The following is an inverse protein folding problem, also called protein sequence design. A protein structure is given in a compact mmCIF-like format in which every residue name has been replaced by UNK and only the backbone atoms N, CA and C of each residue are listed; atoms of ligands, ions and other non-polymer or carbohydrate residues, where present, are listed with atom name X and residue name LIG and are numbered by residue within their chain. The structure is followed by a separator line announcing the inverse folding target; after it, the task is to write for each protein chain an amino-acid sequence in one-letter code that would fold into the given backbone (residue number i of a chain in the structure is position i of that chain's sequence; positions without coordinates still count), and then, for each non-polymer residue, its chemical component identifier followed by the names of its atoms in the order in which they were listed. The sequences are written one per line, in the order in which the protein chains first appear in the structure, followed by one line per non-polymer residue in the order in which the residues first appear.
data_IF_311295008434
#
_entry.id   IF_311295008434
#
_cell.length_a   1.000
_cell.length_b   1.000
_cell.length_c   1.000
_cell.angle_alpha   90.00
_cell.angle_beta   90.00
_cell.angle_gamma   90.00
#
_symmetry.space_group_name_H-M   'P 1'
#
loop_
_entity.id
_entity.type
_entity.pdbx_description
1 polymer ?
#
# COMPACT_ATOMS: atom_id res chain seq x y z
N UNK A 1 12.50 6.43 7.87
CA UNK A 1 11.89 5.00 8.24
C UNK A 1 12.01 3.89 7.21
N UNK A 2 11.84 2.48 8.00
CA UNK A 2 12.66 1.54 7.46
C UNK A 2 11.49 1.00 6.25
N UNK A 3 11.70 0.56 5.10
CA UNK A 3 11.47 0.39 4.26
C UNK A 3 11.49 -0.80 3.62
N UNK A 4 10.90 -1.68 3.51
CA UNK A 4 10.85 -3.09 3.06
C UNK A 4 10.73 -3.03 1.30
N UNK A 5 11.32 -3.86 0.16
CA UNK A 5 11.02 -3.10 -1.29
C UNK A 5 11.14 -4.92 -1.69
N UNK A 6 9.75 -5.59 -2.21
CA UNK A 6 9.98 -6.36 -2.39
C UNK A 6 10.26 -6.63 -3.80
N UNK A 7 11.17 -7.18 -4.21
CA UNK A 7 11.72 -7.11 -5.72
C UNK A 7 12.76 -5.94 -6.05
N UNK A 8 13.75 -6.72 -6.72
CA UNK A 8 14.66 -5.60 -7.27
C UNK A 8 15.17 -5.56 -8.34
N UNK A 9 14.05 -5.89 -9.11
CA UNK A 9 14.25 -5.36 -10.90
C UNK A 9 14.58 -3.75 -10.84
N UNK A 10 14.10 -3.37 -12.67
CA UNK A 10 14.66 -1.99 -12.98
C UNK A 10 13.55 -1.12 -12.39
N UNK A 11 12.55 -1.34 -11.87
CA UNK A 11 10.61 -0.77 -11.42
C UNK A 11 11.30 -0.42 -10.20
N UNK A 12 11.39 -1.96 -9.18
CA UNK A 12 12.06 -1.29 -8.16
C UNK A 12 13.05 -0.66 -7.45
N UNK A 13 14.23 -0.78 -8.54
CA UNK A 13 15.48 -0.24 -8.30
C UNK A 13 14.91 1.72 -8.85
N UNK A 14 14.13 1.61 -9.15
CA UNK A 14 13.46 2.98 -9.50
C UNK A 14 12.59 3.54 -8.08
N UNK A 15 11.67 3.00 -7.33
CA UNK A 15 11.45 2.88 -6.39
C UNK A 15 12.54 3.70 -5.25
N UNK A 16 13.12 2.73 -4.88
CA UNK A 16 14.34 2.64 -3.80
C UNK A 16 15.05 3.89 -4.38
N UNK A 17 15.79 4.41 -5.72
CA UNK A 17 16.25 5.87 -6.18
C UNK A 17 15.63 6.83 -5.64
N UNK A 18 13.99 6.80 -5.61
CA UNK A 18 13.62 8.13 -4.67
C UNK A 18 13.87 8.06 -3.39
N UNK A 19 13.26 7.15 -2.66
CA UNK A 19 13.53 6.81 -1.43
C UNK A 19 14.55 6.86 -0.54
N UNK A 20 15.87 6.23 -1.24
CA UNK A 20 17.16 6.85 -0.71
C UNK A 20 17.61 7.96 -0.78
N UNK A 21 17.24 8.67 -1.78
CA UNK A 21 17.59 10.02 -1.98
C UNK A 21 16.72 10.75 -1.26
N UNK A 22 15.92 10.41 -0.35
CA UNK A 22 15.18 10.89 0.71
C UNK A 22 15.53 10.42 2.79
N UNK A 23 16.67 9.67 2.25
CA UNK A 23 17.32 9.66 3.19
C UNK A 23 16.49 8.20 4.31
N UNK A 24 15.95 7.15 3.59
CA UNK A 24 15.16 6.09 4.25
C UNK A 24 15.95 4.60 4.24
N UNK A 25 15.67 4.06 5.02
CA UNK A 25 16.52 3.19 4.99
C UNK A 25 15.96 1.71 4.56
N UNK A 26 16.84 1.67 3.40
CA UNK A 26 15.88 0.28 2.50
C UNK A 26 16.37 -0.88 2.31
N UNK A 27 15.56 -2.04 2.51
CA UNK A 27 15.88 -3.28 2.26
C UNK A 27 15.31 -3.69 1.19
N UNK A 28 15.95 -4.81 0.06
CA UNK A 28 15.20 -5.38 -0.76
C UNK A 28 15.31 -6.93 -0.41
N UNK A 29 14.02 -7.13 -1.44
CA UNK A 29 14.44 -8.87 -0.78
C UNK A 29 14.29 -9.07 -2.82
N UNK A 30 15.13 -10.56 -2.94
CA UNK A 30 14.74 -10.97 -4.61
C UNK A 30 14.84 -12.61 -4.26
N UNK A 31 14.12 -13.51 -5.56
CA UNK A 31 14.87 -14.44 -6.13
C UNK A 31 16.13 -14.42 -6.10
N UNK A 32 16.07 -16.14 -5.85
CA UNK A 32 17.66 -16.57 -6.02
C UNK A 32 18.43 -16.21 -7.40
N UNK A 33 17.02 -16.17 -8.72
CA UNK A 33 17.77 -16.36 -9.88
C UNK A 33 16.96 -15.43 -10.61
N UNK A 34 17.29 -13.97 -10.03
CA UNK A 34 16.51 -12.98 -10.64
C UNK A 34 16.39 -12.96 -12.65
N UNK A 35 15.57 -12.34 -13.32
CA UNK A 35 15.16 -12.60 -14.49
C UNK A 35 15.24 -11.17 -14.67
N UNK A 36 15.86 -9.92 -14.48
CA UNK A 36 15.35 -9.25 -14.57
C UNK A 36 16.49 -8.77 -16.10
N UNK A 37 15.83 -8.09 -16.96
CA UNK A 37 16.37 -7.94 -18.31
C UNK A 37 16.79 -6.83 -18.77
N UNK A 38 16.92 -5.35 -17.88
CA UNK A 38 17.66 -4.06 -17.91
C UNK A 38 18.66 -4.42 -16.44
N UNK A 39 19.43 -6.07 -16.55
CA UNK A 39 20.32 -5.38 -15.72
C UNK A 39 20.85 -4.35 -14.80
N UNK A 40 21.58 -3.62 -16.15
CA UNK A 40 22.57 -2.51 -15.71
C UNK A 40 22.13 -1.58 -14.81
N UNK A 41 20.78 -1.68 -14.95
CA UNK A 41 19.58 -0.55 -13.68
C UNK A 41 18.96 -1.02 -13.31
N UNK A 42 19.34 -2.16 -12.31
CA UNK A 42 18.73 -2.74 -11.71
C UNK A 42 19.43 -3.62 -10.39
N UNK A 43 18.69 -3.37 -9.15
CA UNK A 43 19.77 -4.05 -8.03
C UNK A 43 20.22 -5.62 -7.87
N UNK A 44 19.16 -6.45 -8.63
CA UNK A 44 19.06 -8.04 -8.67
C UNK A 44 20.38 -8.10 -8.63
N UNK A 45 20.96 -7.56 -10.24
CA UNK A 45 22.35 -8.05 -10.12
C UNK A 45 23.29 -8.41 -8.20
N UNK A 46 23.44 -7.73 -7.80
CA UNK A 46 23.93 -8.06 -6.63
C UNK A 46 23.45 -9.14 -5.86
N UNK A 47 22.52 -10.09 -6.52
CA UNK A 47 22.59 -11.42 -5.83
C UNK A 47 22.98 -12.46 -6.32
N UNK A 48 24.05 -12.41 -7.52
CA UNK A 48 24.81 -12.70 -8.21
C UNK A 48 26.50 -12.42 -8.45
N UNK A 49 26.02 -11.23 -8.28
CA UNK A 49 27.44 -10.63 -8.28
C UNK A 49 28.21 -10.34 -7.12
N UNK A 50 27.11 -10.31 -5.88
CA UNK A 50 27.88 -9.85 -4.37
C UNK A 50 27.42 -8.25 -4.37
N UNK A 51 27.48 -7.68 -5.72
CA UNK A 51 26.77 -6.69 -5.26
C UNK A 51 26.40 -5.61 -6.58
N UNK A 52 25.42 -4.11 -6.78
CA UNK A 52 25.44 -3.93 -7.67
C UNK A 52 25.05 -2.08 -7.38
N UNK A 53 25.67 -1.47 -8.45
CA UNK A 53 25.60 0.13 -8.73
C UNK A 53 24.89 0.21 -9.63
N UNK A 54 23.96 1.03 -9.60
CA UNK A 54 22.84 2.39 -9.86
C UNK A 54 23.16 3.31 -9.82
N UNK A 55 23.62 4.47 -10.86
CA UNK A 55 24.13 5.47 -10.52
C UNK A 55 25.18 5.82 -9.63
N UNK A 56 24.40 6.74 -8.44
CA UNK A 56 25.22 6.99 -7.06
C UNK A 56 24.82 5.87 -6.05
N UNK A 57 24.25 4.63 -6.23
CA UNK A 57 23.80 3.95 -5.11
C UNK A 57 24.10 2.48 -5.38
N UNK A 58 24.82 2.11 -4.20
CA UNK A 58 25.33 0.71 -3.72
C UNK A 58 24.20 -0.35 -3.41
N UNK A 59 23.97 -1.40 -4.06
CA UNK A 59 23.59 -2.85 -3.54
C UNK A 59 24.45 -3.72 -3.03
N UNK A 60 24.17 -4.15 -2.01
CA UNK A 60 24.85 -5.23 -2.10
C UNK A 60 24.27 -6.74 -1.09
N UNK A 61 24.56 -7.87 -1.56
CA UNK A 61 23.93 -8.99 -1.12
C UNK A 61 24.24 -9.39 0.58
N UNK A 62 22.84 -9.99 0.86
CA UNK A 62 23.54 -10.02 2.69
C UNK A 62 22.64 -11.34 2.84
N UNK A 63 23.40 -11.78 3.27
CA UNK A 63 22.88 -13.19 3.73
C UNK A 63 22.31 -13.39 4.84
N UNK A 64 21.90 -12.24 5.73
CA UNK A 64 21.11 -12.76 6.73
C UNK A 64 20.82 -10.86 7.20
N UNK A 65 19.48 -10.96 8.05
CA UNK A 65 19.31 -9.63 8.77
C UNK A 65 20.62 -8.75 9.29
N UNK A 66 21.42 -9.39 10.23
CA UNK A 66 22.62 -8.56 10.90
C UNK A 66 23.66 -8.05 9.86
N UNK A 67 24.06 -8.80 8.51
CA UNK A 67 24.30 -8.38 7.53
C UNK A 67 23.95 -7.06 6.93
N UNK A 68 22.34 -7.15 6.53
CA UNK A 68 21.78 -6.48 5.92
C UNK A 68 21.87 -5.02 6.81
N UNK A 69 22.19 -4.89 8.68
CA UNK A 69 21.74 -3.75 9.19
C UNK A 69 23.28 -3.51 8.99
N UNK A 70 23.94 -3.95 8.89
CA UNK A 70 25.97 -3.41 8.69
C UNK A 70 25.80 -2.82 7.43
N UNK A 71 25.22 -3.17 6.33
CA UNK A 71 25.33 -2.48 4.84
C UNK A 71 24.53 -1.50 5.26
N UNK A 72 22.75 -1.35 5.82
CA UNK A 72 22.20 0.08 6.33
C UNK A 72 23.00 1.09 7.19
N UNK A 73 23.81 0.53 7.55
CA UNK A 73 24.74 1.62 8.88
C UNK A 73 25.40 1.98 7.75
N UNK A 74 26.10 1.82 6.73
CA UNK A 74 27.49 2.30 5.78
C UNK A 74 26.48 3.24 4.65
N UNK A 75 25.22 3.40 4.69
CA UNK A 75 24.04 3.90 4.06
C UNK A 75 23.90 3.13 2.69
N UNK A 76 24.19 1.88 2.49
CA UNK A 76 24.16 1.11 1.06
C UNK A 76 22.65 0.47 1.42
N UNK A 77 22.15 -0.34 0.13
CA UNK A 77 20.95 -0.70 0.11
C UNK A 77 21.36 -2.25 0.57
N UNK A 78 21.19 -3.02 1.16
CA UNK A 78 21.14 -4.87 1.34
C UNK A 78 19.81 -5.16 0.40
N UNK A 79 20.36 -5.93 -0.62
CA UNK A 79 19.48 -7.37 -1.31
C UNK A 79 19.57 -8.46 0.11
N UNK A 80 18.77 -8.82 -0.07
CA UNK A 80 18.36 -10.42 -0.01
C UNK A 80 17.60 -11.20 -0.31
N UNK A 81 18.00 -12.65 -0.50
CA UNK A 81 17.37 -13.76 -1.18
C UNK A 81 16.38 -13.77 -0.44
N UNK A 82 14.91 -13.64 -0.81
CA UNK A 82 14.06 -14.39 0.23
C UNK A 82 12.83 -13.27 -0.75
N UNK A 83 11.62 -14.43 -1.47
CA UNK A 83 11.09 -14.79 -2.46
C UNK A 83 9.71 -14.39 -1.67
N UNK A 84 9.66 -14.62 -0.22
CA UNK A 84 8.26 -14.39 0.19
C UNK A 84 8.18 -13.12 0.70
N UNK A 85 9.27 -12.91 1.36
CA UNK A 85 9.76 -11.43 1.53
C UNK A 85 9.54 -11.26 3.54
N UNK A 86 9.87 -12.20 3.96
CA UNK A 86 9.85 -13.66 5.27
C UNK A 86 10.42 -12.18 6.12
N UNK A 87 11.29 -11.58 5.48
CA UNK A 87 12.45 -10.94 6.69
C UNK A 87 11.63 -9.93 7.36
N UNK A 88 10.45 -9.40 6.69
CA UNK A 88 9.18 -8.42 7.41
C UNK A 88 8.96 -8.65 8.71
N UNK A 89 8.50 -9.95 9.48
CA UNK A 89 8.27 -10.20 10.14
C UNK A 89 9.79 -10.40 11.58
N UNK A 90 10.81 -10.00 11.17
CA UNK A 90 12.12 -9.74 12.14
C UNK A 90 12.65 -8.28 11.84
N UNK A 91 12.07 -7.35 10.46
CA UNK A 91 12.76 -6.29 10.47
C UNK A 91 11.63 -5.28 10.19
N UNK A 92 10.77 -6.50 10.38
CA UNK A 92 9.74 -4.35 10.92
C UNK A 92 9.46 -3.54 10.08
N UNK A 93 9.31 -3.70 8.82
CA UNK A 93 8.80 -2.23 8.09
C UNK A 93 7.97 -1.29 8.59
N UNK A 94 8.25 -0.15 8.99
CA UNK A 94 7.62 1.11 8.59
C UNK A 94 6.39 0.89 7.32
N UNK A 95 7.37 0.69 6.25
CA UNK A 95 6.43 0.81 4.65
C UNK A 95 7.05 -0.90 4.38
N UNK A 96 5.66 -1.67 3.21
CA UNK A 96 6.19 -2.76 2.79
C UNK A 96 6.09 -2.26 1.74
N UNK A 97 6.15 -2.44 0.23
CA UNK A 97 6.62 -2.04 -1.45
C UNK A 97 6.63 -3.03 -2.08
N UNK A 98 5.19 -3.84 -2.62
CA UNK A 98 5.51 -4.98 -3.37
C UNK A 98 5.84 -4.44 -4.73
N UNK A 99 6.97 -4.77 -5.33
CA UNK A 99 7.41 -4.41 -6.81
C UNK A 99 7.68 -5.63 -7.93
N UNK A 100 7.05 -6.39 -7.22
CA UNK A 100 7.47 -7.94 -8.24
C UNK A 100 6.80 -7.66 -9.63
N UNK A 101 5.45 -6.62 -9.55
CA UNK A 101 4.63 -6.74 -10.50
C UNK A 101 4.40 -8.36 -11.36
N UNK A 102 3.89 -9.23 -10.50
CA UNK A 102 3.00 -10.83 -10.57
C UNK A 102 1.86 -10.75 -11.38
N UNK A 103 1.51 -9.68 -11.36
CA UNK A 103 0.10 -9.19 -12.27
C UNK A 103 -1.24 -9.72 -11.42
N UNK A 104 -0.97 -10.59 -10.02
CA UNK A 104 -1.73 -11.51 -9.44
C UNK A 104 -1.61 -11.54 -7.71
N UNK A 105 -2.00 -11.04 -7.11
CA UNK A 105 -1.15 -10.97 -5.26
C UNK A 105 -0.93 -12.03 -4.87
N UNK A 106 0.37 -12.72 -5.02
CA UNK A 106 0.78 -13.80 -4.31
C UNK A 106 1.60 -13.94 -3.23
N UNK A 107 0.59 -13.53 -2.15
CA UNK A 107 0.41 -13.49 -0.31
C UNK A 107 0.44 -12.69 0.34
N UNK A 108 0.65 -11.07 -0.69
CA UNK A 108 0.42 -9.81 0.57
C UNK A 108 -0.69 -9.52 0.99
N UNK A 109 -0.75 -8.85 2.18
CA UNK A 109 -1.57 -8.71 2.83
C UNK A 109 -1.56 -7.07 3.39
N UNK A 110 -2.61 -6.28 3.51
CA UNK A 110 -2.37 -4.85 4.21
C UNK A 110 -1.89 -4.87 5.89
N UNK A 111 -1.76 -5.92 6.23
CA UNK A 111 -1.54 -5.88 7.60
C UNK A 111 0.10 -6.02 7.64
N UNK A 112 0.56 -6.49 6.68
CA UNK A 112 1.86 -7.08 6.62
C UNK A 112 2.68 -5.49 6.90
N UNK A 113 2.54 -4.92 6.83
CA UNK A 113 3.21 -3.60 7.08
C UNK A 113 2.54 -2.55 7.71
N UNK A 114 2.65 -1.24 8.35
CA UNK A 114 1.70 -0.06 8.76
C UNK A 114 1.52 0.82 7.53
N UNK A 115 2.21 0.63 6.41
CA UNK A 115 1.91 1.21 5.39
C UNK A 115 2.05 -0.06 4.13
N UNK A 116 0.84 -0.57 3.15
CA UNK A 116 1.63 -1.53 1.97
C UNK A 116 1.10 -1.14 0.97
N UNK A 117 2.54 -0.74 -0.38
CA UNK A 117 1.49 -0.48 -1.31
C UNK A 117 1.90 -1.40 -2.23
N UNK A 118 0.99 -1.68 -3.32
CA UNK A 118 0.95 -2.72 -4.49
C UNK A 118 1.41 -1.89 -5.66
N UNK A 119 2.45 -2.48 -6.69
CA UNK A 119 2.54 -1.52 -7.50
C UNK A 119 2.64 -2.49 -8.78
N UNK A 120 1.08 -1.73 -9.49
CA UNK A 120 0.56 -2.61 -10.66
C UNK A 120 -0.42 -3.39 -10.31
N UNK A 121 -0.67 -4.45 -11.96
CA UNK A 121 -1.84 -4.73 -11.54
C UNK A 121 -1.97 -6.05 -10.64
N UNK A 122 -2.60 -6.67 -10.47
CA UNK A 122 -2.84 -7.96 -9.11
C UNK A 122 -3.16 -7.28 -7.78
N UNK A 123 -3.34 -6.04 -7.59
CA UNK A 123 -3.66 -5.85 -6.14
C UNK A 123 -5.14 -4.75 -6.03
N UNK A 124 -5.34 -4.99 -4.86
CA UNK A 124 -7.03 -4.20 -4.70
C UNK A 124 -6.47 -3.25 -3.10
N UNK A 125 -6.47 -1.75 -3.69
CA UNK A 125 -6.47 -0.84 -2.44
C UNK A 125 -7.26 -1.23 -1.54
N UNK A 126 -7.72 -0.82 -0.58
CA UNK A 126 -8.31 -1.33 0.64
C UNK A 126 -8.89 -2.87 1.10
N UNK A 127 -7.86 -3.51 0.42
CA UNK A 127 -8.48 -4.81 0.69
C UNK A 127 -6.71 -5.95 0.85
N UNK A 128 -6.16 -5.98 -0.46
CA UNK A 128 -4.56 -6.69 -0.58
C UNK A 128 -3.75 -5.86 0.26
N UNK A 129 -3.73 -4.08 -0.11
CA UNK A 129 -2.89 -2.91 0.34
C UNK A 129 -3.42 -2.00 0.59
N UNK A 130 -2.74 -1.15 1.61
CA UNK A 130 -3.33 0.69 1.17
C UNK A 130 -3.68 1.44 -0.03
N UNK A 131 -2.74 0.82 -1.19
CA UNK A 131 -3.09 1.84 -1.90
C UNK A 131 -2.05 1.29 -3.25
N UNK A 132 -2.50 1.24 -4.41
CA UNK A 132 -2.01 0.63 -5.33
C UNK A 132 -1.15 1.69 -6.30
N UNK A 133 -0.11 1.76 -6.95
CA UNK A 133 0.48 2.02 -8.08
C UNK A 133 0.03 2.38 -9.13
N UNK A 134 -0.15 3.17 -10.06
CA UNK A 134 -0.56 2.70 -11.48
C UNK A 134 0.93 2.42 -12.56
N UNK A 135 1.07 1.14 -13.21
CA UNK A 135 2.41 0.96 -13.69
C UNK A 135 2.13 1.03 -15.08
N UNK A 136 1.02 0.81 -15.72
CA UNK A 136 0.56 1.30 -17.64
C UNK A 136 1.06 2.36 -17.91
N UNK A 137 2.28 2.72 -19.04
CA UNK A 137 2.44 3.94 -19.79
C UNK A 137 1.52 4.92 -20.28
N UNK A 138 1.05 5.90 -20.24
CA UNK A 138 -0.16 6.96 -20.32
C UNK A 138 0.31 8.19 -19.51
N UNK A 139 -1.17 8.82 -19.26
CA UNK A 139 -1.43 9.99 -18.94
C UNK A 139 -1.64 9.17 -16.98
N UNK A 140 -1.97 8.55 -16.80
CA UNK A 140 -2.37 7.70 -15.26
C UNK A 140 -1.01 7.00 -14.47
N UNK A 141 0.09 7.11 -15.42
CA UNK A 141 1.36 6.58 -15.29
C UNK A 141 1.95 7.18 -13.55
N UNK A 142 2.22 6.44 -12.31
CA UNK A 142 2.44 7.08 -11.48
C UNK A 142 1.29 7.68 -10.05
N UNK A 143 0.20 7.78 -10.81
CA UNK A 143 -1.00 7.81 -9.99
C UNK A 143 -1.27 6.93 -9.07
N UNK A 144 -1.40 7.44 -7.54
CA UNK A 144 -1.71 6.13 -6.57
C UNK A 144 -3.23 6.20 -6.36
N UNK A 145 -3.93 4.68 -6.47
CA UNK A 145 -5.18 4.72 -6.16
C UNK A 145 -5.37 4.34 -4.99
N UNK A 146 -5.97 5.03 -4.23
CA UNK A 146 -6.44 4.61 -2.82
C UNK A 146 -7.95 3.66 -2.43
N UNK A 147 -8.56 3.18 -3.79
CA UNK A 147 -9.51 2.53 -3.91
C UNK A 147 -9.78 1.98 -5.24
N UNK A 148 -9.55 0.45 -5.26
CA UNK A 148 -10.33 -0.09 -6.45
C UNK A 148 -8.24 -0.56 -6.97
N UNK A 149 -8.17 -0.44 -8.21
CA UNK A 149 -7.38 -1.68 -9.02
C UNK A 149 -6.22 -0.82 -9.88
N UNK A 150 -5.17 -1.03 -10.25
CA UNK A 150 -4.59 -0.45 -11.28
C UNK A 150 -5.12 -1.06 -12.88
N UNK A 151 -4.49 -0.25 -14.17
CA UNK A 151 -5.19 -0.81 -15.12
C UNK A 151 -4.26 -2.64 -15.83
N UNK A 152 -5.29 -3.42 -15.78
CA UNK A 152 -4.82 -4.54 -16.48
C UNK A 152 -3.71 -4.74 -17.25
N UNK A 153 -3.39 -5.58 -17.36
CA UNK A 153 -2.18 -5.86 -18.05
C UNK A 153 -2.75 -6.11 -19.07
N UNK A 154 -2.72 -5.37 -20.19
CA UNK A 154 -3.10 -5.57 -21.50
C UNK A 154 -1.93 -6.45 -22.71
N UNK A 155 -0.80 -6.84 -22.24
CA UNK A 155 -0.15 -7.48 -22.83
C UNK A 155 0.66 -6.47 -23.88
N UNK A 156 0.48 -5.90 -24.10
CA UNK A 156 1.40 -4.57 -25.38
C UNK A 156 2.67 -3.99 -24.89
N UNK A 157 3.47 -4.10 -25.12
CA UNK A 157 4.37 -3.30 -24.95
C UNK A 157 4.48 -1.85 -25.08
N UNK A 158 5.09 -0.96 -24.36
CA UNK A 158 4.75 0.36 -24.97
C UNK A 158 5.37 1.04 -26.38
N UNK A 159 5.16 1.61 -26.76
CA UNK A 159 6.12 1.97 -27.79
C UNK A 159 7.03 2.89 -27.84
N UNK A 160 8.28 2.50 -28.22
CA UNK A 160 9.52 3.29 -28.16
C UNK A 160 10.07 3.47 -29.74
N UNK A 161 9.76 4.48 -30.21
CA UNK A 161 10.71 5.00 -31.55
C UNK A 161 9.40 4.62 -32.71
N UNK A 162 8.08 3.94 -32.50
CA UNK A 162 7.04 3.41 -33.24
C UNK A 162 7.20 2.18 -32.89
N UNK A 163 7.88 1.21 -32.39
CA UNK A 163 8.23 0.06 -32.23
C UNK A 163 7.20 -0.86 -30.98
N UNK A 164 6.83 -1.83 -31.01
CA UNK A 164 6.05 -2.26 -30.13
C UNK A 164 6.46 -3.71 -29.28
N UNK A 165 6.23 -4.87 -30.57
CA UNK A 165 6.55 -5.79 -30.22
C UNK A 165 7.46 -5.94 -30.83
N UNK A 166 7.97 -5.70 -31.58
CA UNK A 166 9.32 -5.83 -32.40
C UNK A 166 10.57 -5.50 -31.70
N UNK A 167 10.52 -4.60 -30.63
CA UNK A 167 11.50 -4.38 -29.77
C UNK A 167 11.73 -5.27 -28.64
N UNK A 168 10.90 -6.46 -28.84
CA UNK A 168 11.41 -7.82 -27.44
C UNK A 168 12.08 -8.65 -27.84
N UNK A 169 12.80 -9.26 -27.32
CA UNK A 169 14.26 -10.30 -27.42
C UNK A 169 13.38 -11.34 -26.79
N UNK A 170 12.70 -12.66 -27.49
CA UNK A 170 12.48 -13.71 -26.57
C UNK A 170 12.79 -14.44 -27.24
N UNK A 171 12.71 -15.49 -25.95
CA UNK A 171 13.73 -16.58 -26.21
C UNK A 171 13.11 -17.76 -27.62
N UNK A 172 14.14 -18.43 -28.34
CA UNK A 172 13.52 -19.50 -29.76
C UNK A 172 13.30 -20.43 -29.30
N UNK A 173 14.11 -21.40 -27.97
CA UNK A 173 13.91 -22.49 -27.52
C UNK A 173 13.82 -22.41 -25.51
N UNK A 174 13.23 -23.67 -25.00
CA UNK A 174 13.84 -23.68 -23.62
C UNK A 174 15.26 -24.12 -23.18
N UNK A 175 15.92 -23.58 -22.22
CA UNK A 175 17.29 -23.52 -21.83
C UNK A 175 17.66 -22.64 -21.60
N UNK A 176 19.17 -22.64 -21.11
CA UNK A 176 19.90 -21.56 -20.87
C UNK A 176 20.22 -20.54 -22.10
N UNK A 177 20.27 -19.84 -21.65
CA UNK A 177 20.56 -18.51 -23.05
C UNK A 177 21.70 -18.30 -22.88
N UNK A 178 22.48 -17.82 -24.36
CA UNK A 178 23.68 -17.12 -24.51
C UNK A 178 24.43 -16.18 -25.26
N UNK A 179 23.54 -15.17 -24.68
CA UNK A 179 24.42 -13.86 -25.14
C UNK A 179 25.29 -13.52 -25.98
N UNK A 180 24.99 -13.81 -27.59
CA UNK A 180 26.68 -13.02 -28.83
C UNK A 180 27.18 -11.80 -28.27
N UNK A 181 25.65 -10.78 -27.84
CA UNK A 181 25.94 -9.28 -27.68
C UNK A 181 25.74 -8.89 -26.26
N UNK A 182 26.35 -7.34 -26.15
CA UNK A 182 25.73 -7.38 -24.68
C UNK A 182 25.03 -6.10 -25.08
N UNK A 183 24.51 -5.29 -23.67
CA UNK A 183 23.62 -4.38 -23.40
C UNK A 183 24.54 -3.16 -23.70
N UNK A 184 24.38 -2.05 -24.72
CA UNK A 184 24.73 -1.38 -25.34
C UNK A 184 25.52 -1.28 -26.84
N UNK A 185 25.33 -2.73 -27.27
CA UNK A 185 25.83 -3.26 -28.65
C UNK A 185 24.88 -2.79 -29.79
N UNK A 186 25.04 -1.74 -30.82
CA UNK A 186 24.31 -1.84 -32.03
C UNK A 186 23.92 -3.05 -32.39
N UNK A 187 22.55 -3.34 -33.24
CA UNK A 187 22.48 -4.29 -33.75
C UNK A 187 21.46 -4.30 -35.15
N UNK A 188 21.76 -4.93 -35.95
CA UNK A 188 21.27 -5.08 -37.35
C UNK A 188 20.11 -6.21 -37.52
N UNK A 189 18.74 -5.50 -37.61
CA UNK A 189 17.32 -6.72 -38.39
C UNK A 189 18.49 -7.79 -38.72
N UNK A 190 17.89 -8.83 -38.45
CA UNK A 190 18.09 -9.91 -38.85
C UNK A 190 19.75 -10.33 -38.18
N UNK A 191 20.37 -9.94 -37.62
CA UNK A 191 21.15 -10.59 -36.83
C UNK A 191 21.15 -11.40 -35.45
N UNK A 192 22.16 -12.53 -35.17
CA UNK A 192 21.86 -13.17 -34.13
C UNK A 192 22.24 -12.09 -32.65
N UNK A 193 21.30 -12.11 -31.77
CA UNK A 193 21.67 -11.64 -30.70
C UNK A 193 22.20 -12.70 -29.28
N UNK A 194 21.41 -13.67 -29.26
CA UNK A 194 21.45 -14.72 -28.47
C UNK A 194 21.35 -16.32 -29.18
N UNK A 195 21.53 -17.13 -28.18
CA UNK A 195 21.15 -18.51 -28.22
C UNK A 195 20.71 -19.05 -26.71
N UNK A 196 19.40 -19.95 -27.31
CA UNK A 196 18.47 -20.59 -26.41
C UNK A 196 18.52 -21.66 -26.66
N UNK A 197 19.22 -22.52 -25.76
CA UNK A 197 18.52 -24.01 -25.54
C UNK A 197 19.52 -24.35 -27.08
N UNK A 198 20.20 -23.78 -27.79
CA UNK A 198 20.90 -24.38 -28.86
C UNK A 198 20.33 -23.63 -30.36
N UNK A 199 19.20 -23.13 -29.51
CA UNK A 199 18.49 -22.25 -31.15
C UNK A 199 19.08 -20.66 -31.27
N UNK A 200 19.43 -20.52 -32.62
CA UNK A 200 19.38 -18.82 -32.45
C UNK A 200 18.65 -18.16 -32.20
N UNK A 201 18.60 -16.66 -31.56
CA UNK A 201 17.37 -16.09 -31.48
C UNK A 201 18.10 -14.45 -32.19
N UNK A 202 17.16 -13.70 -32.99
CA UNK A 202 17.60 -13.01 -34.35
C UNK A 202 16.81 -11.68 -33.76
N UNK A 203 17.63 -10.55 -34.09
CA UNK A 203 16.76 -9.46 -33.73
C UNK A 203 15.70 -8.95 -34.91
N UNK A 204 14.74 -8.53 -34.15
CA UNK A 204 13.60 -8.51 -35.19
C UNK A 204 13.65 -7.17 -35.95
N UNK A 205 14.32 -6.29 -35.14
CA UNK A 205 14.83 -4.54 -35.57
C UNK A 205 15.87 -4.07 -35.06
N UNK A 206 16.51 -3.07 -36.35
CA UNK A 206 18.00 -2.50 -36.18
C UNK A 206 17.63 -1.72 -34.66
N UNK A 207 18.96 -1.38 -34.16
CA UNK A 207 18.96 -0.55 -32.48
C UNK A 207 20.01 -0.49 -31.82
N UNK A 208 19.73 -0.55 -30.30
CA UNK A 208 21.15 -0.37 -29.35
C UNK A 208 19.95 -1.91 -28.30
N UNK A 209 20.90 -2.60 -27.93
CA UNK A 209 20.78 -3.85 -26.85
C UNK A 209 20.35 -3.10 -26.00
N UNK A 210 19.24 -2.62 -24.88
CA UNK A 210 18.58 -1.81 -23.88
C UNK A 210 18.90 -3.15 -22.72
N UNK A 211 18.45 -4.19 -22.68
CA UNK A 211 18.50 -5.41 -21.92
C UNK A 211 18.60 -6.13 -22.61
N UNK A 212 18.82 -7.32 -21.76
CA UNK A 212 19.01 -8.51 -22.28
C UNK A 212 19.97 -9.61 -20.69
N UNK A 213 18.91 -10.35 -20.77
CA UNK A 213 19.65 -11.61 -19.44
C UNK A 213 20.80 -11.66 -18.98
N UNK A 214 21.38 -12.14 -18.28
CA UNK A 214 22.43 -13.01 -17.94
C UNK A 214 22.58 -13.84 -19.11
N UNK A 215 24.05 -14.62 -19.27
CA UNK A 215 24.39 -16.01 -19.46
C UNK A 215 24.39 -16.84 -18.41
N UNK A 216 23.69 -18.10 -18.89
CA UNK A 216 23.78 -19.41 -18.35
C UNK A 216 21.84 -18.93 -17.33
N UNK A 217 21.44 -18.33 -17.66
CA UNK A 217 19.77 -17.93 -17.24
C UNK A 217 18.80 -19.00 -17.64
N UNK A 218 18.29 -19.60 -17.00
CA UNK A 218 16.64 -20.89 -17.47
C UNK A 218 16.01 -20.02 -17.84
N UNK A 219 15.51 -20.08 -19.21
CA UNK A 219 14.43 -19.14 -20.13
C UNK A 219 13.37 -20.26 -20.80
N UNK A 220 12.03 -19.91 -20.76
CA UNK A 220 10.84 -20.63 -21.55
C UNK A 220 11.17 -20.25 -22.79
N UNK A 221 10.84 -21.11 -23.96
CA UNK A 221 10.64 -20.31 -25.15
C UNK A 221 9.43 -19.26 -25.05
N UNK A 222 9.68 -18.22 -25.66
CA UNK A 222 9.36 -16.98 -25.43
C UNK A 222 8.88 -15.86 -24.48
N UNK A 223 9.83 -16.63 -23.53
CA UNK A 223 9.74 -15.60 -22.64
C UNK A 223 10.59 -14.27 -22.83
N UNK A 224 10.40 -13.14 -22.67
CA UNK A 224 11.07 -12.35 -22.46
C UNK A 224 12.49 -12.19 -22.58
N UNK A 225 13.38 -12.07 -22.83
CA UNK A 225 15.03 -11.80 -22.48
C UNK A 225 15.87 -11.09 -23.15
N UNK A 226 15.61 -10.00 -23.57
CA UNK A 226 15.71 -9.04 -24.02
C UNK A 226 15.14 -7.74 -24.43
N UNK A 227 15.48 -6.68 -24.70
CA UNK A 227 15.05 -5.62 -25.43
C UNK A 227 15.64 -4.33 -26.42
N UNK A 228 15.50 -4.19 -26.96
CA UNK A 228 16.12 -3.22 -28.03
C UNK A 228 15.06 -1.82 -27.95
N UNK A 229 16.43 -0.87 -28.18
CA UNK A 229 15.81 1.04 -28.22
C UNK A 229 16.32 1.22 -29.92
N UNK A 230 15.20 1.71 -30.44
CA UNK A 230 15.01 2.44 -31.88
C UNK A 230 15.84 3.46 -31.83
N UNK A 231 15.77 3.80 -30.58
CA UNK A 231 16.31 5.55 -30.15
C UNK A 231 18.29 5.48 -30.36
N UNK A 232 18.76 4.40 -30.43
CA UNK A 232 19.95 4.57 -30.11
C UNK A 232 20.74 5.09 -29.45
N UNK A 233 20.37 5.52 -27.70
CA UNK A 233 21.01 6.43 -27.35
C UNK A 233 21.52 5.30 -25.80
N UNK A 234 23.35 5.05 -26.26
CA UNK A 234 23.81 4.72 -25.23
C UNK A 234 23.43 4.90 -23.81
N UNK A 235 23.11 6.62 -23.56
CA UNK A 235 22.98 6.41 -22.09
C UNK A 235 21.62 6.16 -21.31
N UNK A 236 20.83 5.43 -22.18
CA UNK A 236 18.94 5.18 -21.98
C UNK A 236 19.44 3.75 -21.67
N UNK A 237 20.45 2.60 -21.84
CA UNK A 237 21.10 1.80 -21.42
C UNK A 237 21.97 1.43 -19.48
N UNK A 238 22.13 2.81 -19.18
CA UNK A 238 22.41 2.90 -17.58
C UNK A 238 22.21 3.94 -16.92
N UNK A 239 20.91 4.47 -17.53
CA UNK A 239 20.22 5.36 -16.42
C UNK A 239 18.88 4.61 -16.20
N UNK A 240 18.25 4.89 -14.86
CA UNK A 240 16.48 5.00 -14.33
C UNK A 240 15.71 5.91 -15.23
N UNK A 241 14.55 4.56 -15.67
CA UNK A 241 14.12 4.87 -17.20
C UNK A 241 13.11 5.61 -16.34
N UNK A 242 12.40 6.61 -16.92
CA UNK A 242 11.13 7.53 -16.64
C UNK A 242 10.00 6.52 -16.23
N UNK A 243 9.75 5.85 -16.75
CA UNK A 243 8.75 4.73 -15.81
C UNK A 243 8.81 4.54 -14.45
N UNK A 244 10.20 4.17 -14.48
CA UNK A 244 10.86 3.71 -12.91
C UNK A 244 10.70 4.82 -11.96
N UNK A 245 11.64 6.16 -12.55
CA UNK A 245 11.09 7.25 -11.65
C UNK A 245 9.72 7.71 -11.64
N UNK A 246 8.88 7.64 -12.07
CA UNK A 246 7.38 8.26 -12.09
C UNK A 246 6.70 6.99 -11.18
N UNK A 247 6.92 6.03 -11.13
CA UNK A 247 6.60 5.18 -10.07
C UNK A 247 7.39 4.73 -8.41
N UNK A 248 8.65 5.32 -8.72
CA UNK A 248 9.06 5.53 -7.55
C UNK A 248 9.03 6.76 -6.92
N UNK A 249 8.27 7.91 -7.61
CA UNK A 249 7.96 9.31 -7.22
C UNK A 249 6.50 8.89 -6.68
N UNK A 250 5.52 8.04 -6.95
CA UNK A 250 4.01 7.49 -6.34
C UNK A 250 4.58 6.93 -4.81
N UNK A 251 6.20 5.95 -4.96
CA UNK A 251 5.82 5.38 -4.02
C UNK A 251 6.46 6.26 -2.88
N UNK A 252 7.12 7.24 -3.08
CA UNK A 252 7.77 8.48 -2.39
C UNK A 252 6.66 9.22 -1.54
N UNK A 253 5.72 9.72 -2.30
CA UNK A 253 4.61 10.51 -2.37
C UNK A 253 3.39 9.76 -1.11
N UNK A 254 3.57 8.22 -1.63
CA UNK A 254 2.79 7.58 -0.44
C UNK A 254 3.23 7.56 0.68
N UNK A 255 4.67 7.34 0.79
CA UNK A 255 5.63 7.22 1.89
C UNK A 255 5.57 8.59 2.74
N UNK A 256 5.75 9.71 1.96
CA UNK A 256 5.96 11.10 2.49
C UNK A 256 4.37 11.20 3.34
N UNK A 257 3.28 10.95 2.73
CA UNK A 257 1.82 11.30 3.22
C UNK A 257 1.77 10.00 4.82
N UNK A 258 2.01 8.94 4.26
CA UNK A 258 2.24 8.20 6.10
C UNK A 258 2.82 8.93 6.78
N UNK A 259 4.20 9.09 6.47
CA UNK A 259 5.57 9.43 7.77
C UNK A 259 3.97 11.16 8.46
N UNK A 260 3.75 11.38 7.68
CA UNK A 260 2.81 12.96 7.83
C UNK A 260 1.41 12.30 8.96
N UNK A 261 0.93 11.18 9.03
CA UNK A 261 0.09 10.23 9.77
C UNK A 261 0.64 9.32 10.98
N UNK A 262 1.86 8.83 10.62
CA UNK A 262 1.98 7.95 11.53
C UNK A 262 2.72 8.65 13.01
N UNK A 263 1.86 8.22 13.94
CA UNK A 263 2.31 8.48 15.40
C UNK A 263 1.60 9.80 15.54
N UNK A 264 1.21 10.66 14.56
CA UNK A 264 0.34 11.90 14.91
C UNK A 264 -1.31 11.75 15.25
N UNK A 265 -1.89 10.85 14.68
CA UNK A 265 -2.94 10.69 14.96
C UNK A 265 -3.54 9.16 16.13
N UNK A 266 -4.79 9.55 15.92
CA UNK A 266 -5.29 8.01 16.71
C UNK A 266 -6.79 7.90 16.50
N UNK A 267 -7.17 6.62 16.78
CA UNK A 267 -8.26 6.08 16.06
C UNK A 267 -9.07 5.79 17.39
N UNK A 268 -10.60 6.26 17.55
CA UNK A 268 -11.22 6.10 18.69
C UNK A 268 -12.52 5.09 18.26
N UNK A 269 -13.14 4.09 18.63
CA UNK A 269 -14.23 3.18 18.07
C UNK A 269 -15.24 3.42 19.59
N UNK A 270 -16.00 3.60 18.86
CA UNK A 270 -17.48 4.44 19.71
C UNK A 270 -18.42 2.72 19.38
N UNK A 271 -18.37 1.98 20.65
CA UNK A 271 -19.06 0.73 20.90
C UNK A 271 -20.18 0.72 22.08
N UNK A 272 -20.34 1.96 22.28
CA UNK A 272 -21.78 1.63 23.66
C UNK A 272 -22.79 2.09 23.75
N UNK A 273 -23.30 2.18 22.33
CA UNK A 273 -24.79 1.91 22.41
C UNK A 273 -25.46 0.99 22.53
N UNK A 274 -26.87 1.36 23.29
CA UNK A 274 -27.28 0.39 23.67
C UNK A 274 -28.66 -0.51 22.73
N UNK A 275 -28.59 0.11 21.20
CA UNK A 275 -29.24 -0.17 20.49
C UNK A 275 -30.82 -0.68 20.82
N UNK A 276 -31.46 0.35 21.38
CA UNK A 276 -32.63 0.16 22.00
C UNK A 276 -33.93 -0.20 20.62
N UNK A 277 -33.50 0.58 19.04
CA UNK A 277 -34.36 0.11 18.24
C UNK A 277 -33.83 -1.56 17.46
N UNK A 278 -33.24 -2.06 17.98
CA UNK A 278 -32.71 -3.51 17.69
C UNK A 278 -33.19 -4.05 18.30
N UNK A 279 -33.44 -4.13 19.67
CA UNK A 279 -34.26 -4.91 20.33
C UNK A 279 -33.17 -5.50 21.37
N UNK A 280 -32.18 -5.94 21.16
CA UNK A 280 -31.38 -6.80 21.71
C UNK A 280 -29.62 -6.18 21.77
N UNK A 281 -28.93 -6.86 21.54
CA UNK A 281 -27.51 -6.40 21.86
C UNK A 281 -26.92 -6.27 19.70
N UNK A 282 -26.95 -5.84 19.49
CA UNK A 282 -26.41 -5.20 17.84
C UNK A 282 -24.90 -5.74 17.34
N UNK A 283 -24.30 -5.52 18.59
CA UNK A 283 -23.17 -5.36 18.06
C UNK A 283 -22.63 -6.83 17.90
N UNK A 284 -23.19 -7.58 19.03
CA UNK A 284 -22.73 -8.92 19.10
C UNK A 284 -24.10 -10.11 18.07
N UNK A 285 -25.02 -9.25 17.49
CA UNK A 285 -25.45 -9.78 16.23
C UNK A 285 -24.46 -10.09 15.34
N UNK A 286 -24.75 -11.48 13.96
CA UNK A 286 -24.41 -12.52 13.76
C UNK A 286 -24.68 -11.72 12.23
N UNK A 287 -23.37 -11.14 11.41
CA UNK A 287 -23.38 -11.43 10.01
C UNK A 287 -22.36 -11.96 9.35
N UNK A 288 -22.81 -13.01 8.43
CA UNK A 288 -21.95 -14.20 7.63
C UNK A 288 -21.25 -14.94 9.06
N UNK A 289 -22.21 -15.60 10.28
CA UNK A 289 -21.56 -15.80 11.11
C UNK A 289 -20.80 -15.31 11.90
N UNK A 290 -20.21 -13.88 11.62
CA UNK A 290 -19.37 -13.12 12.28
C UNK A 290 -20.09 -12.27 13.29
N UNK A 291 -20.09 -11.56 14.45
CA UNK A 291 -20.62 -10.68 15.05
C UNK A 291 -19.90 -9.74 14.41
N UNK A 292 -21.05 -8.08 13.90
CA UNK A 292 -20.98 -7.25 13.89
C UNK A 292 -19.42 -5.82 14.29
N UNK A 293 -19.26 -6.32 15.50
CA UNK A 293 -18.68 -5.51 16.17
C UNK A 293 -16.64 -5.77 15.53
N UNK A 294 -16.94 -7.39 14.95
CA UNK A 294 -15.70 -7.78 14.43
C UNK A 294 -15.31 -7.02 12.79
N UNK A 295 -16.31 -6.75 12.41
CA UNK A 295 -15.63 -5.81 11.47
C UNK A 295 -15.20 -4.78 11.53
N UNK A 296 -15.27 -3.82 12.42
CA UNK A 296 -15.14 -2.65 13.03
C UNK A 296 -13.12 -2.99 13.09
N UNK A 297 -13.16 -3.88 14.04
CA UNK A 297 -11.95 -4.55 15.00
C UNK A 297 -10.88 -5.03 13.58
N UNK A 298 -11.57 -5.39 12.10
CA UNK A 298 -10.76 -6.02 11.33
C UNK A 298 -10.25 -4.61 10.33
N UNK A 299 -11.08 -4.16 10.63
CA UNK A 299 -10.91 -2.39 10.28
C UNK A 299 -9.30 -2.02 10.29
N UNK A 300 -9.98 -1.71 11.63
CA UNK A 300 -8.49 -1.64 12.93
C UNK A 300 -7.57 -2.19 13.16
N UNK A 301 -7.57 -3.47 12.26
CA UNK A 301 -5.95 -4.26 11.87
C UNK A 301 -5.74 -3.77 10.76
N UNK A 302 -5.98 -3.47 9.92
CA UNK A 302 -5.34 -2.26 8.45
C UNK A 302 -4.34 -1.20 9.17
N UNK A 303 -4.66 -0.45 10.27
CA UNK A 303 -3.74 0.26 10.64
C UNK A 303 -3.24 0.53 11.87
N UNK A 304 -1.83 -0.54 11.73
CA UNK A 304 -1.32 -0.60 12.72
C UNK A 304 0.00 0.20 13.10
N UNK A 305 0.01 1.72 12.27
CA UNK A 305 0.62 2.59 12.83
C UNK A 305 0.15 4.04 13.31
N UNK A 306 -1.19 3.44 13.92
CA UNK A 306 -2.10 4.61 14.71
C UNK A 306 -2.42 3.98 15.78
N UNK A 307 -2.43 5.12 16.92
CA UNK A 307 -2.87 3.97 18.66
C UNK A 307 -4.27 4.24 18.17
N UNK A 308 -5.10 3.23 18.67
CA UNK A 308 -6.48 2.17 18.85
C UNK A 308 -7.02 2.28 19.60
N UNK A 309 -8.65 2.82 20.11
CA UNK A 309 -8.80 2.80 21.59
C UNK A 309 -10.09 2.51 20.78
N UNK A 310 -11.31 1.38 21.79
CA UNK A 310 -12.71 0.87 21.37
C UNK A 310 -13.34 1.59 23.26
N UNK A 311 -14.65 2.22 22.68
CA UNK A 311 -15.00 2.40 24.23
C UNK A 311 -16.23 1.70 24.22
N UNK A 312 -15.99 0.92 25.35
CA UNK A 312 -17.37 -0.26 25.57
C UNK A 312 -17.52 -0.76 26.78
N UNK A 313 -18.42 -0.97 27.27
CA UNK A 313 -18.96 -1.32 28.32
C UNK A 313 -19.04 -2.57 28.70
N UNK A 314 -18.79 -3.30 27.67
CA UNK A 314 -19.23 -4.91 26.88
C UNK A 314 -18.08 -5.84 27.17
N UNK A 315 -17.86 -6.86 28.19
CA UNK A 315 -16.39 -7.04 28.35
C UNK A 315 -16.04 -8.31 26.70
N UNK A 316 -16.85 -8.57 26.40
CA UNK A 316 -16.84 -9.87 25.55
C UNK A 316 -16.35 -9.10 24.53
N UNK A 317 -16.51 -7.84 23.71
CA UNK A 317 -16.21 -6.40 22.73
C UNK A 317 -14.67 -6.22 23.52
N UNK A 318 -14.73 -6.00 24.63
CA UNK A 318 -12.94 -5.58 25.31
C UNK A 318 -12.00 -6.50 25.06
N UNK A 319 -12.43 -7.73 25.18
CA UNK A 319 -11.22 -9.02 25.10
C UNK A 319 -11.39 -8.72 23.69
N UNK A 320 -12.04 -9.11 22.36
CA UNK A 320 -12.33 -9.38 20.94
C UNK A 320 -10.85 -8.16 20.85
N UNK A 321 -11.44 -6.69 21.06
CA UNK A 321 -10.56 -5.46 20.92
C UNK A 321 -8.89 -5.56 21.29
N UNK A 322 -8.57 -6.39 22.74
CA UNK A 322 -7.59 -6.68 23.05
C UNK A 322 -6.91 -7.32 22.13
N UNK A 323 -7.02 -8.48 21.87
CA UNK A 323 -6.56 -9.39 20.63
C UNK A 323 -6.61 -8.92 19.49
N UNK A 324 -7.23 -7.82 18.90
CA UNK A 324 -7.06 -7.15 17.93
C UNK A 324 -6.23 -6.08 17.99
N UNK A 325 -5.19 -5.73 19.05
CA UNK A 325 -4.40 -4.95 19.34
C UNK A 325 -5.05 -3.40 19.40
N UNK A 326 -6.31 -3.34 20.05
CA UNK A 326 -7.18 -1.85 20.08
C UNK A 326 -7.57 -1.77 21.68
N UNK A 327 -6.87 -0.91 22.14
CA UNK A 327 -7.15 -0.67 23.83
C UNK A 327 -8.75 -0.49 23.77
N UNK A 328 -9.26 -1.52 25.08
CA UNK A 328 -10.48 -1.01 25.52
C UNK A 328 -10.49 0.26 26.14
N UNK A 329 -11.71 0.95 26.55
CA UNK A 329 -11.96 2.02 27.31
C UNK A 329 -13.16 1.90 28.25
N UNK A 330 -13.12 1.81 29.11
CA UNK A 330 -14.43 1.09 29.90
C UNK A 330 -15.52 2.05 29.61
N UNK A 331 -16.37 2.08 29.61
CA UNK A 331 -17.77 3.18 29.78
C UNK A 331 -19.10 2.02 30.91
N UNK A 332 -18.99 2.01 31.57
CA UNK A 332 -20.29 1.09 32.78
C UNK A 332 -21.31 2.51 32.89
N UNK A 333 -21.72 3.95 31.89
CA UNK A 333 -22.91 4.95 32.41
C UNK A 333 -23.27 5.21 30.86
N UNK A 334 -23.54 4.22 30.06
CA UNK A 334 -23.84 4.33 28.66
C UNK A 334 -25.30 5.16 28.77
N UNK A 335 -26.41 5.61 29.60
CA UNK A 335 -27.51 6.12 29.56
C UNK A 335 -27.19 7.61 29.77
N UNK A 336 -25.56 8.32 30.24
CA UNK A 336 -25.29 9.69 29.38
C UNK A 336 -25.24 10.12 28.31
N UNK A 337 -25.55 9.20 27.39
CA UNK A 337 -25.32 9.33 25.52
C UNK A 337 -24.45 9.41 25.41
N UNK A 338 -24.11 9.59 23.97
CA UNK A 338 -23.41 8.80 23.26
C UNK A 338 -21.80 10.60 23.27
N UNK A 339 -22.04 11.56 23.92
CA UNK A 339 -21.01 12.76 24.24
C UNK A 339 -20.29 12.06 25.67
N UNK A 340 -20.70 10.86 26.43
CA UNK A 340 -19.73 10.75 27.26
C UNK A 340 -19.11 10.05 26.60
N UNK A 341 -19.69 8.73 25.83
CA UNK A 341 -18.65 7.80 25.37
C UNK A 341 -17.35 8.94 24.70
N UNK A 342 -17.82 9.59 23.55
CA UNK A 342 -16.91 10.44 22.65
C UNK A 342 -15.62 10.73 23.74
N UNK A 343 -16.39 11.43 25.25
CA UNK A 343 -14.97 12.18 26.16
C UNK A 343 -14.61 10.89 26.85
N UNK A 344 -14.69 10.02 27.36
CA UNK A 344 -14.05 8.84 27.35
C UNK A 344 -13.13 8.53 26.50
N UNK A 345 -13.57 8.44 25.40
CA UNK A 345 -12.19 8.17 24.38
C UNK A 345 -11.38 9.14 23.98
N UNK A 346 -11.83 10.35 24.26
CA UNK A 346 -10.85 11.85 23.88
C UNK A 346 -9.98 11.41 25.44
N UNK A 347 -10.29 11.22 26.34
CA UNK A 347 -9.70 12.02 27.36
C UNK A 347 -8.26 10.67 27.51
N UNK A 348 -9.17 8.89 27.36
CA UNK A 348 -8.20 8.37 27.08
C UNK A 348 -6.81 8.28 26.18
N UNK A 349 -7.37 8.44 25.21
CA UNK A 349 -6.74 8.77 23.82
C UNK A 349 -5.20 9.96 24.43
N UNK A 350 -5.75 11.23 24.58
CA UNK A 350 -4.74 12.34 25.59
C UNK A 350 -3.75 12.09 26.29
N UNK A 351 -4.66 10.92 27.08
CA UNK A 351 -3.73 10.07 28.27
C UNK A 351 -2.21 9.50 28.00
N UNK A 352 -2.95 9.03 26.84
CA UNK A 352 -1.94 7.81 26.14
C UNK A 352 -0.81 8.34 25.23
N UNK A 353 -1.82 9.69 24.96
CA UNK A 353 -0.63 10.36 23.42
C UNK A 353 -0.55 11.49 23.76
N UNK A 354 -0.21 12.49 24.56
CA UNK A 354 -0.01 13.86 25.07
C UNK A 354 0.02 14.73 23.52
N UNK A 355 0.65 14.25 22.90
CA UNK A 355 0.73 14.89 21.38
C UNK A 355 0.06 14.72 20.15
N UNK A 356 -0.74 13.94 20.68
CA UNK A 356 -1.82 13.39 19.54
C UNK A 356 -2.75 14.97 19.15
N UNK A 357 -2.16 14.96 17.44
CA UNK A 357 -2.69 15.69 16.76
C UNK A 357 -4.32 15.94 16.12
N UNK A 358 -4.54 14.91 16.28
CA UNK A 358 -6.07 14.50 15.81
C UNK A 358 -6.55 12.62 15.60
N UNK A 359 -7.89 12.90 16.47
CA UNK A 359 -8.75 11.90 16.66
C UNK A 359 -9.89 11.42 15.08
N UNK A 360 -9.62 10.02 14.91
CA UNK A 360 -10.56 9.86 13.97
C UNK A 360 -11.93 9.07 15.16
N UNK A 361 -13.02 9.61 15.20
CA UNK A 361 -13.87 9.07 16.03
C UNK A 361 -14.76 7.89 14.86
N UNK A 362 -14.85 6.61 14.88
CA UNK A 362 -16.11 5.49 14.29
C UNK A 362 -17.22 5.10 14.61
N UNK A 363 -17.74 4.53 14.15
CA UNK A 363 -18.88 3.76 15.55
C UNK A 363 -18.69 2.54 14.64
N UNK A 364 -19.33 1.50 15.83
CA UNK A 364 -18.86 0.26 15.53
C UNK A 364 -19.73 -1.12 14.87
N UNK A 365 -21.47 -0.21 14.63
CA UNK A 365 -22.81 -0.50 14.16
C UNK A 365 -22.62 -0.13 12.48
N UNK A 366 -21.14 0.24 12.11
CA UNK A 366 -21.32 0.37 10.40
C UNK A 366 -20.37 -0.84 9.61
N UNK A 367 -21.03 -1.71 9.52
CA UNK A 367 -20.06 -2.91 9.31
C UNK A 367 -20.01 -2.97 7.34
N UNK A 368 -20.51 -1.29 6.99
CA UNK A 368 -20.46 -1.43 5.41
C UNK A 368 -19.05 -0.56 5.32
N UNK A 369 -18.19 -0.10 5.95
CA UNK A 369 -17.27 1.16 6.36
C UNK A 369 -15.80 -0.26 5.71
N UNK A 370 -14.96 0.71 4.99
CA UNK A 370 -13.86 0.16 4.37
C UNK A 370 -12.77 0.83 4.41
N UNK A 371 -11.33 -0.07 4.92
CA UNK A 371 -10.33 0.85 4.54
C UNK A 371 -9.61 1.70 3.92
N UNK A 372 -10.28 1.70 2.50
CA UNK A 372 -9.88 2.65 1.80
C UNK A 372 -10.45 4.63 1.97
N UNK A 373 -11.83 4.35 2.56
CA UNK A 373 -12.40 5.54 2.78
C UNK A 373 -11.35 6.31 4.39
N UNK A 374 -11.57 4.96 4.99
CA UNK A 374 -10.30 5.65 6.26
C UNK A 374 -8.91 6.25 5.58
N UNK A 375 -8.67 5.15 4.80
CA UNK A 375 -7.09 5.82 4.56
C UNK A 375 -7.24 7.34 3.67
N UNK A 376 -8.38 7.19 2.90
CA UNK A 376 -8.26 8.51 2.59
C UNK A 376 -8.86 9.89 3.37
N UNK A 377 -9.41 9.44 4.71
CA UNK A 377 -9.49 10.12 5.38
C UNK A 377 -8.13 11.06 6.09
N UNK A 378 -7.20 10.14 6.17
CA UNK A 378 -5.79 10.25 7.18
C UNK A 378 -5.33 10.93 5.79
N UNK A 379 -5.12 10.82 4.58
CA UNK A 379 -4.41 11.37 3.93
C UNK A 379 -4.68 12.99 3.60
N UNK A 380 -6.11 13.10 3.86
CA UNK A 380 -6.48 14.51 3.66
C UNK A 380 -6.15 15.10 4.74
N UNK A 381 -6.47 14.68 6.10
CA UNK A 381 -5.81 15.00 7.30
C UNK A 381 -4.35 15.23 7.51
N UNK A 382 -3.85 14.47 6.54
CA UNK A 382 -2.11 14.57 6.84
C UNK A 382 -1.99 16.26 5.80
N UNK A 383 -2.85 16.72 4.88
CA UNK A 383 -2.20 17.98 3.94
C UNK A 383 -3.46 19.08 4.56
N UNK A 384 -4.42 19.11 5.07
CA UNK A 384 -5.55 19.69 5.88
C UNK A 384 -5.56 19.92 7.24
N UNK A 385 -4.46 19.96 8.07
CA UNK A 385 -4.49 19.50 9.41
C UNK A 385 -5.11 20.24 10.15
N UNK A 386 -5.75 21.51 9.66
CA UNK A 386 -6.85 22.05 10.67
C UNK A 386 -8.18 22.29 10.27
N UNK A 387 -8.77 21.24 9.38
CA UNK A 387 -9.83 20.52 8.69
C UNK A 387 -10.73 19.60 9.66
N UNK A 388 -12.11 19.46 10.29
CA UNK A 388 -12.88 18.61 10.25
C UNK A 388 -13.04 17.75 9.02
N UNK A 389 -12.37 16.60 9.26
CA UNK A 389 -12.74 15.38 7.76
C UNK A 389 -13.92 14.12 7.97
N UNK A 390 -14.74 14.19 7.18
CA UNK A 390 -15.80 12.97 7.73
C UNK A 390 -15.92 12.23 6.13
N UNK A 391 -15.80 11.28 6.12
CA UNK A 391 -16.40 10.30 5.60
C UNK A 391 -18.20 10.88 4.84
N UNK A 392 -18.40 10.91 3.80
CA UNK A 392 -19.70 11.40 3.09
C UNK A 392 -20.40 10.83 1.74
N UNK A 393 -21.73 10.91 1.38
CA UNK A 393 -22.19 10.03 0.33
C UNK A 393 -22.78 11.75 -0.46
N UNK A 394 -23.00 12.04 -1.68
CA UNK A 394 -23.42 13.09 -1.95
C UNK A 394 -24.00 14.19 -1.42
N UNK A 395 -22.46 14.55 -0.90
CA UNK A 395 -22.56 16.15 -0.04
C UNK A 395 -23.42 15.70 1.59
N UNK A 396 -24.22 14.79 1.50
CA UNK A 396 -24.16 14.28 2.98
C UNK A 396 -23.25 13.25 4.03
N UNK A 397 -22.75 14.29 4.77
CA UNK A 397 -21.65 14.27 6.05
C UNK A 397 -22.01 12.96 6.67
N UNK A 398 -21.31 11.87 7.04
CA UNK A 398 -21.58 10.47 7.73
C UNK A 398 -20.15 10.75 9.02
N UNK A 399 -20.40 9.23 9.77
CA UNK A 399 -18.67 8.66 9.90
C UNK A 399 -18.42 7.78 9.41
N UNK A 400 -16.90 7.45 9.13
CA UNK A 400 -16.32 8.08 10.72
C UNK A 400 -15.53 10.14 10.19
N UNK A 401 -15.46 10.06 11.36
CA UNK A 401 -15.16 11.94 11.71
C UNK A 401 -13.69 11.76 12.42
N UNK A 402 -12.88 12.76 11.65
CA UNK A 402 -11.43 13.07 11.97
C UNK A 402 -11.76 14.54 12.39
N UNK A 403 -10.88 14.81 13.29
CA UNK A 403 -11.69 16.17 15.19
C UNK A 403 -9.67 16.64 14.79
N UNK A 404 -9.41 17.56 14.24
CA UNK A 404 -7.82 17.74 14.70
C UNK A 404 -8.06 18.63 16.30
N UNK A 405 -6.69 18.59 17.13
CA UNK A 405 -6.81 19.03 18.29
C UNK A 405 -7.78 19.72 18.85
N UNK A 406 -7.61 21.13 17.77
CA UNK A 406 -8.43 22.41 17.70
C UNK A 406 -10.01 22.40 18.54
N UNK A 407 -10.63 21.39 17.96
CA UNK A 407 -12.07 20.85 18.36
C UNK A 407 -12.46 20.35 19.65
N UNK A 408 -11.02 19.52 20.31
CA UNK A 408 -11.10 18.37 21.27
C UNK A 408 -11.83 19.05 22.43
N UNK A 409 -11.56 20.94 23.10
CA UNK A 409 -12.40 21.48 24.03
C UNK A 409 -13.74 21.45 23.68
N UNK A 410 -14.33 21.70 22.13
CA UNK A 410 -15.71 22.19 22.00
C UNK A 410 -15.90 20.50 21.91
N UNK A 411 -15.66 19.60 21.81
CA UNK A 411 -16.23 18.00 21.79
C UNK A 411 -16.38 17.73 23.71
N UNK A 412 -15.35 18.35 24.28
CA UNK A 412 -15.44 17.73 25.92
C UNK A 412 -16.52 18.68 26.39
N UNK A 413 -17.37 19.98 25.41
CA UNK A 413 -18.22 20.63 26.65
C UNK A 413 -19.77 19.67 25.80
N UNK A 414 -19.53 18.69 24.82
CA UNK A 414 -21.48 18.11 24.69
C UNK A 414 -21.52 17.69 25.84
N UNK A 415 -23.20 17.22 25.84
CA UNK A 415 -23.75 17.15 26.86
C UNK A 415 -24.81 15.79 26.52
N UNK A 416 -25.12 15.03 27.25
CA UNK A 416 -26.26 14.04 26.72
C UNK A 416 -25.91 13.34 25.48
N UNK A 417 -27.52 13.18 24.99
CA UNK A 417 -27.39 12.37 23.30
C UNK A 417 -26.64 13.28 22.05
N UNK A 418 -25.98 14.18 22.00
CA UNK A 418 -25.30 15.18 21.27
C UNK A 418 -24.12 14.69 20.91
N UNK A 419 -24.31 14.31 19.62
CA UNK A 419 -22.65 13.75 19.07
C UNK A 419 -22.06 14.95 18.27
N UNK A 420 -21.12 15.07 17.88
CA UNK A 420 -20.01 15.75 17.17
C UNK A 420 -20.70 16.61 16.27
N UNK A 421 -21.44 16.11 15.47
CA UNK A 421 -22.49 16.50 14.28
C UNK A 421 -22.99 18.13 14.43
N UNK A 422 -23.33 18.28 15.88
CA UNK A 422 -23.48 19.51 16.84
C UNK A 422 -22.32 20.79 16.23
N UNK A 423 -20.96 20.03 16.61
CA UNK A 423 -19.54 20.97 16.65
C UNK A 423 -19.77 21.17 15.06
N UNK A 424 -19.71 19.82 14.20
CA UNK A 424 -19.35 20.20 12.80
C UNK A 424 -20.93 21.73 12.25
N UNK A 425 -22.10 21.45 12.70
CA UNK A 425 -22.83 22.80 12.39
C UNK A 425 -22.26 24.10 13.03
N UNK A 426 -21.36 24.31 13.96
CA UNK A 426 -20.84 25.39 14.35
C UNK A 426 -19.75 25.85 13.66
N UNK A 427 -19.17 24.86 12.18
CA UNK A 427 -17.83 25.47 11.53
C UNK A 427 -18.38 24.45 10.58
N UNK A 428 -19.15 25.11 9.41
CA UNK A 428 -19.83 24.02 8.35
C UNK A 428 -18.42 24.72 7.19
N UNK A 429 -17.80 25.67 7.45
CA UNK A 429 -16.64 26.20 6.12
C UNK A 429 -15.46 25.16 6.67
N UNK A 430 -15.43 24.72 7.94
CA UNK A 430 -13.88 23.79 8.48
C UNK A 430 -14.01 22.52 8.13
N UNK A 431 -15.44 21.75 7.87
CA UNK A 431 -16.28 20.26 7.40
C UNK A 431 -15.53 19.83 5.57
N UNK A 432 -14.88 19.01 5.40
CA UNK A 432 -14.80 18.55 4.46
C UNK A 432 -14.62 17.13 4.19
N UNK A 433 -15.62 16.83 3.31
CA UNK A 433 -16.38 15.51 3.03
C UNK A 433 -15.30 14.87 2.35
N UNK A 434 -14.91 13.57 2.54
CA UNK A 434 -14.67 12.13 1.24
C UNK A 434 -15.54 11.47 0.92
N UNK A 435 -15.93 11.67 -0.31
CA UNK A 435 -16.62 10.38 -0.66
C UNK A 435 -16.78 9.32 -0.87
N UNK A 436 -17.71 8.91 -0.10
CA UNK A 436 -17.52 7.48 0.56
C UNK A 436 -18.78 6.54 -0.95
N UNK A 437 -19.27 5.31 -0.64
CA UNK A 437 -20.14 4.90 -0.91
C UNK A 437 -21.61 5.11 0.12
N UNK A 438 -22.89 5.26 -0.10
CA UNK A 438 -23.97 5.12 0.28
C UNK A 438 -23.93 3.78 1.70
N UNK A 439 -23.32 3.01 1.15
CA UNK A 439 -23.51 1.70 1.54
C UNK A 439 -22.54 1.50 3.29
N UNK A 440 -21.42 2.43 2.98
CA UNK A 440 -20.69 2.76 4.03
C UNK A 440 -21.17 3.69 5.26
N UNK A 441 -22.05 4.08 4.87
CA UNK A 441 -22.47 5.72 6.29
C UNK A 441 -23.45 4.89 6.48
N UNK A 442 -24.36 3.53 6.33
CA UNK A 442 -25.77 3.04 7.05
C UNK A 442 -25.01 2.47 8.16
N UNK A 443 -25.74 2.51 9.44
CA UNK A 443 -25.61 1.74 10.48
C UNK A 443 -27.07 0.88 10.61
N UNK A 444 -26.77 -0.43 12.00
CA UNK A 444 -27.84 -1.42 11.81
C UNK A 444 -28.74 -0.68 12.93
N UNK A 445 -29.80 -0.08 12.24
CA UNK A 445 -30.89 -0.07 13.61
C UNK A 445 -31.57 -1.03 13.80
N UNK A 446 -32.15 -1.90 12.56
CA UNK A 446 -33.04 -3.03 12.85
C UNK A 446 -32.05 -4.74 12.30
N UNK A 447 -33.23 -5.29 12.84
CA UNK A 447 -32.55 -6.80 12.12
C UNK A 447 -32.39 -6.80 10.82
N UNK A 448 -33.55 -6.10 9.86
CA UNK A 448 -33.68 -6.22 8.43
C UNK A 448 -32.54 -5.62 7.88
N UNK A 449 -31.76 -4.64 8.37
CA UNK A 449 -30.73 -3.48 8.08
C UNK A 449 -29.63 -5.14 7.99
N UNK A 450 -29.54 -6.02 8.53
CA UNK A 450 -28.32 -7.11 8.49
C UNK A 450 -28.21 -8.02 7.49
N UNK A 451 -29.74 -7.84 6.49
CA UNK A 451 -29.48 -8.45 5.46
C UNK A 451 -29.93 -7.57 4.17
N UNK A 452 -30.26 -6.70 4.39
CA UNK A 452 -30.00 -5.54 3.15
C UNK A 452 -28.32 -4.92 3.18
N UNK A 453 -27.63 -4.85 4.34
CA UNK A 453 -26.23 -4.54 4.15
C UNK A 453 -25.46 -5.38 3.84
N UNK A 454 -25.66 -7.03 3.84
CA UNK A 454 -25.51 -8.27 3.40
C UNK A 454 -25.62 -8.18 1.63
N UNK A 455 -26.84 -7.72 0.84
CA UNK A 455 -26.48 -7.79 -0.40
C UNK A 455 -26.24 -6.74 -1.21
N UNK A 456 -26.19 -5.44 -0.56
CA UNK A 456 -25.40 -4.21 -0.86
C UNK A 456 -23.81 -4.37 -0.95
N UNK A 457 -23.34 -4.78 -0.10
CA UNK A 457 -21.61 -5.23 0.31
C UNK A 457 -21.28 -6.09 -0.41
N UNK A 458 -22.06 -7.17 -0.53
CA UNK A 458 -21.28 -8.51 -0.83
C UNK A 458 -22.46 -9.65 -1.92
N UNK A 459 -23.26 -9.10 -1.93
CA UNK A 459 -24.50 -9.48 -3.53
C UNK A 459 -23.55 -9.15 -4.46
N UNK A 460 -24.00 -10.50 -5.59
CA UNK A 460 -23.36 -10.84 -6.96
C UNK A 460 -23.76 -9.84 -7.89
#
# INVERSE_FOLDING_TARGET
MKILIRGAGDLATGIAARLYRCGHEILMTEIKEPLTVRRTVAFSRAVYEGHARVEDMEAVLAGDLEEARQILARGDIPVMVDERAGVRETFRPDVLIDAIIAKKNTGIRITDAPLVIGAGPGFTAGKDCHCVIETKRGHTLGRLIWEGTAIPNTGVPGNVGGYTIERLLRAAEEGRIEPTVSIGSQVEKGQIVAYTGGVPVYAAMSGIVRGMLQEGAEVKKGMKIGDIDARCETAHCYTISDKALAIGGAALEAVELYGRIKGKYGLVILAAGRGERFGGDKLSSQIHGRPVYQYTLDLARSFPGVEKMIVTGNERIAQAALEAGVTPVENREPDRGISWSLKLGLKAMREKKPEVEGILFCVCDQPGLRAATIQKIWNRAAVKREKIICAGHEGRSGNPVLWPGKYFPELMELEGDVGGRAVMARHPDQVEIVESRDTELRDIDRKEDLEEIWERRWGI
#
